data_IF_761801733859
#
_entry.id   IF_761801733859
#
_cell.length_a   1.000
_cell.length_b   1.000
_cell.length_c   1.000
_cell.angle_alpha   90.00
_cell.angle_beta   90.00
_cell.angle_gamma   90.00
#
_symmetry.space_group_name_H-M   'P 1'
#
loop_
_entity.id
_entity.type
_entity.pdbx_description
1 polymer ?
#
# COMPACT_ATOMS: atom_id res chain seq x y z
N UNK A 1 21.68 3.73 9.28
CA UNK A 1 21.14 4.14 11.03
C UNK A 1 21.77 3.25 11.95
N UNK A 2 21.50 3.80 12.96
CA UNK A 2 22.67 3.77 14.25
C UNK A 2 21.70 2.56 15.08
N UNK A 3 22.92 1.71 15.87
CA UNK A 3 22.26 0.18 16.33
C UNK A 3 20.97 0.68 17.24
N UNK A 4 20.67 1.68 18.08
CA UNK A 4 19.93 2.07 19.02
C UNK A 4 18.51 2.48 17.83
N UNK A 5 18.69 3.22 16.81
CA UNK A 5 17.64 3.32 15.93
C UNK A 5 16.86 2.17 15.31
N UNK A 6 17.46 1.23 15.14
CA UNK A 6 17.30 -0.32 14.61
C UNK A 6 16.61 -1.46 15.39
N UNK A 7 17.22 -1.12 16.74
CA UNK A 7 16.41 -1.60 18.28
C UNK A 7 14.91 -1.12 18.24
N UNK A 8 14.82 0.31 18.35
CA UNK A 8 13.62 1.09 18.01
C UNK A 8 12.95 0.21 17.42
N UNK A 9 12.99 0.35 15.67
CA UNK A 9 12.14 0.28 15.08
C UNK A 9 11.52 -1.34 15.21
N UNK A 10 12.53 -2.45 15.35
CA UNK A 10 12.09 -3.58 15.54
C UNK A 10 11.24 -3.96 16.85
N UNK A 11 11.37 -3.27 17.98
CA UNK A 11 10.25 -3.22 18.61
C UNK A 11 9.23 -2.25 18.29
N UNK A 12 9.13 -1.38 17.75
CA UNK A 12 7.78 -0.73 17.27
C UNK A 12 7.23 -1.50 15.94
N UNK A 13 7.81 -2.31 15.20
CA UNK A 13 7.26 -2.99 14.09
C UNK A 13 6.30 -4.18 14.41
N UNK A 14 6.72 -4.94 15.72
CA UNK A 14 5.47 -5.29 15.78
C UNK A 14 4.36 -4.64 16.91
N UNK A 15 4.44 -3.81 17.23
CA UNK A 15 3.65 -2.98 17.80
C UNK A 15 2.42 -2.31 16.51
N UNK A 16 3.08 -2.21 15.32
CA UNK A 16 2.56 -1.70 14.17
C UNK A 16 2.01 -2.74 13.65
N UNK A 17 2.63 -3.88 13.42
CA UNK A 17 1.89 -5.39 12.83
C UNK A 17 0.88 -5.68 13.68
N UNK A 18 0.89 -5.41 14.47
CA UNK A 18 -0.44 -5.85 15.69
C UNK A 18 -2.11 -4.35 15.10
N UNK A 19 -0.99 -3.73 15.56
CA UNK A 19 -2.59 -2.31 15.24
C UNK A 19 -2.81 -2.16 13.49
N UNK A 20 -1.72 -2.83 12.33
CA UNK A 20 -2.43 -2.86 11.22
C UNK A 20 -3.55 -4.03 11.22
N UNK A 21 -3.10 -5.53 11.87
CA UNK A 21 -4.42 -6.09 12.04
C UNK A 21 -5.37 -5.48 12.61
N UNK A 22 -5.01 -4.70 13.72
CA UNK A 22 -6.73 -4.44 14.20
C UNK A 22 -7.20 -3.67 13.65
N UNK A 23 -7.00 -2.63 13.14
CA UNK A 23 -7.35 -1.59 12.10
C UNK A 23 -8.03 -2.27 11.49
N UNK A 24 -7.34 -3.37 10.29
CA UNK A 24 -8.10 -3.78 8.95
C UNK A 24 -8.79 -4.70 9.47
N UNK A 25 -8.79 -5.52 10.69
CA UNK A 25 -9.95 -6.07 11.08
C UNK A 25 -11.21 -5.52 11.81
N UNK A 26 -11.31 -4.28 12.14
CA UNK A 26 -12.28 -3.65 12.57
C UNK A 26 -12.88 -2.96 11.18
N UNK A 27 -12.06 -2.41 9.93
CA UNK A 27 -12.57 -2.10 8.64
C UNK A 27 -13.05 -3.00 8.17
N UNK A 28 -12.95 -4.09 7.87
CA UNK A 28 -13.58 -5.74 7.44
C UNK A 28 -14.13 -6.31 8.03
N UNK A 29 -14.59 -5.72 9.44
CA UNK A 29 -15.49 -6.67 10.38
C UNK A 29 -17.10 -6.53 9.51
N UNK A 30 -17.77 -5.69 9.24
CA UNK A 30 -18.87 -5.67 8.21
C UNK A 30 -19.11 -6.60 7.13
N UNK A 31 -17.85 -7.10 6.31
CA UNK A 31 -17.57 -8.08 5.43
C UNK A 31 -17.37 -9.55 6.09
N UNK A 32 -17.12 -9.46 7.45
CA UNK A 32 -17.29 -10.97 8.48
C UNK A 32 -18.60 -11.31 8.92
N UNK A 33 -19.43 -10.10 8.85
CA UNK A 33 -21.11 -10.63 9.47
C UNK A 33 -21.84 -11.23 8.89
N UNK A 34 -21.70 -11.69 7.82
CA UNK A 34 -23.35 -12.43 6.67
C UNK A 34 -23.37 -11.68 5.85
N UNK A 35 -23.92 -11.70 4.77
CA UNK A 35 -23.93 -11.32 3.57
C UNK A 35 -22.99 -11.50 2.52
N UNK A 36 -23.49 -11.89 1.22
CA UNK A 36 -22.51 -11.82 -0.24
C UNK A 36 -22.56 -10.55 -0.47
N UNK A 37 -21.60 -10.23 -1.44
CA UNK A 37 -21.48 -8.65 -1.63
C UNK A 37 -21.84 -8.46 -2.69
N UNK A 38 -23.77 -8.03 -2.22
CA UNK A 38 -24.55 -7.52 -2.96
C UNK A 38 -24.15 -5.75 -3.45
N UNK A 39 -23.22 -5.49 -3.29
CA UNK A 39 -22.94 -3.60 -3.65
C UNK A 39 -22.70 -3.65 -4.95
N UNK A 40 -23.38 -2.34 -5.83
CA UNK A 40 -23.21 -2.01 -7.30
C UNK A 40 -22.52 -2.06 -8.32
N UNK A 41 -20.93 -3.38 -8.05
CA UNK A 41 -20.25 -3.44 -9.10
C UNK A 41 -19.39 -4.94 -8.78
N UNK A 42 -20.39 -6.02 -7.75
CA UNK A 42 -19.46 -6.98 -7.46
C UNK A 42 -20.69 -7.94 -6.73
N UNK A 43 -20.86 -8.57 -7.99
CA UNK A 43 -21.91 -9.95 -7.41
C UNK A 43 -20.67 -11.64 -6.69
N UNK A 44 -20.29 -11.30 -5.51
CA UNK A 44 -19.88 -12.60 -5.25
C UNK A 44 -20.38 -13.88 -4.78
N UNK A 45 -20.92 -14.67 -5.81
CA UNK A 45 -21.54 -16.04 -5.49
C UNK A 45 -20.52 -17.39 -4.85
N UNK A 46 -21.13 -18.27 -4.56
CA UNK A 46 -19.92 -19.52 -3.94
C UNK A 46 -19.42 -20.22 -5.03
N UNK A 47 -19.70 -20.17 -6.73
CA UNK A 47 -19.51 -20.35 -7.59
C UNK A 47 -18.94 -19.55 -9.10
N UNK A 48 -17.72 -19.14 -9.14
CA UNK A 48 -17.79 -18.86 -10.84
C UNK A 48 -17.11 -19.78 -11.92
N UNK A 49 -18.25 -20.07 -12.22
CA UNK A 49 -18.01 -20.71 -13.31
C UNK A 49 -17.22 -20.30 -14.61
N UNK A 50 -15.90 -20.90 -15.10
CA UNK A 50 -15.29 -20.59 -16.56
C UNK A 50 -16.66 -20.55 -17.61
N UNK A 51 -16.49 -18.81 -17.92
CA UNK A 51 -17.54 -18.62 -19.01
C UNK A 51 -16.95 -18.29 -20.06
N UNK A 52 -17.32 -18.21 -21.56
CA UNK A 52 -16.49 -17.32 -22.29
C UNK A 52 -16.37 -16.40 -22.47
N UNK A 53 -17.19 -15.72 -21.87
CA UNK A 53 -16.90 -13.76 -21.23
C UNK A 53 -15.81 -13.59 -20.50
N UNK A 54 -15.37 -14.56 -19.24
CA UNK A 54 -14.13 -14.40 -18.44
C UNK A 54 -12.81 -14.92 -19.28
N UNK A 55 -13.30 -15.10 -20.31
CA UNK A 55 -11.94 -15.55 -21.19
C UNK A 55 -11.72 -14.29 -22.49
N UNK A 56 -12.56 -13.47 -22.43
CA UNK A 56 -12.58 -12.11 -23.22
C UNK A 56 -13.54 -12.38 -24.33
N UNK A 57 -14.15 -13.84 -24.34
CA UNK A 57 -14.75 -13.68 -25.80
C UNK A 57 -16.19 -13.96 -25.56
N UNK A 58 -16.59 -12.27 -25.58
CA UNK A 58 -18.34 -12.26 -25.64
C UNK A 58 -18.25 -10.69 -25.54
N UNK A 59 -19.38 -9.57 -25.86
CA UNK A 59 -19.54 -8.53 -25.58
C UNK A 59 -19.60 -7.81 -24.02
N UNK A 60 -18.86 -7.82 -23.09
CA UNK A 60 -18.71 -7.93 -21.51
C UNK A 60 -17.20 -6.76 -22.07
N UNK A 61 -17.71 -6.13 -20.56
CA UNK A 61 -16.25 -4.48 -20.89
C UNK A 61 -15.42 -5.42 -20.49
N UNK A 62 -14.09 -5.06 -21.68
CA UNK A 62 -12.97 -5.81 -22.01
C UNK A 62 -12.15 -5.73 -20.48
N UNK A 63 -12.47 -4.22 -19.66
CA UNK A 63 -11.45 -3.97 -18.34
C UNK A 63 -11.69 -4.81 -17.04
N UNK A 64 -12.32 -6.38 -17.33
CA UNK A 64 -12.67 -6.83 -15.83
C UNK A 64 -12.16 -8.45 -16.05
N UNK A 65 -11.65 -8.51 -17.59
CA UNK A 65 -11.11 -9.76 -18.00
C UNK A 65 -9.91 -10.32 -17.15
N UNK A 66 -9.33 -9.36 -16.64
CA UNK A 66 -7.56 -10.13 -15.92
C UNK A 66 -8.15 -10.09 -14.51
N UNK A 67 -9.12 -9.27 -13.81
CA UNK A 67 -9.61 -9.52 -12.80
C UNK A 67 -10.92 -11.31 -12.33
N UNK A 68 -11.57 -11.18 -13.46
CA UNK A 68 -12.42 -12.42 -13.64
C UNK A 68 -11.71 -13.54 -13.71
N UNK A 69 -10.97 -13.44 -14.61
CA UNK A 69 -9.76 -14.56 -15.31
C UNK A 69 -8.98 -15.25 -13.81
N UNK A 70 -8.47 -14.43 -13.09
CA UNK A 70 -7.90 -14.46 -11.61
C UNK A 70 -8.93 -15.25 -10.69
N UNK A 71 -10.00 -14.92 -10.31
CA UNK A 71 -10.87 -15.12 -9.42
C UNK A 71 -11.36 -16.42 -9.59
N UNK A 72 -11.26 -16.52 -11.50
CA UNK A 72 -12.11 -18.02 -12.12
C UNK A 72 -10.74 -19.21 -11.68
N UNK A 73 -9.31 -18.63 -11.74
CA UNK A 73 -8.20 -19.99 -11.74
C UNK A 73 -8.53 -20.03 -10.27
N UNK A 74 -8.44 -19.22 -9.23
CA UNK A 74 -8.29 -19.16 -7.81
C UNK A 74 -9.97 -19.75 -7.18
N UNK A 75 -10.58 -19.70 -7.68
CA UNK A 75 -12.21 -20.77 -7.35
C UNK A 75 -12.09 -22.13 -7.50
N UNK A 76 -11.14 -22.48 -8.46
CA UNK A 76 -10.90 -23.87 -8.42
C UNK A 76 -10.32 -24.55 -6.84
N UNK A 77 -9.38 -23.68 -6.44
CA UNK A 77 -8.77 -24.10 -4.86
C UNK A 77 -9.63 -23.92 -3.63
N UNK A 78 -10.08 -22.59 -3.95
CA UNK A 78 -10.71 -21.70 -2.57
C UNK A 78 -12.11 -20.96 -3.17
N UNK A 79 -13.21 -21.00 -2.35
CA UNK A 79 -14.41 -20.22 -2.61
C UNK A 79 -13.78 -18.16 -3.10
N UNK A 80 -14.14 -18.22 -4.11
CA UNK A 80 -13.67 -17.23 -4.64
C UNK A 80 -13.94 -15.74 -3.75
N UNK A 81 -14.88 -15.86 -3.08
CA UNK A 81 -15.49 -14.72 -2.17
C UNK A 81 -14.48 -14.56 -0.79
N UNK A 82 -14.09 -16.23 -0.60
CA UNK A 82 -12.95 -16.21 0.51
C UNK A 82 -11.41 -15.53 0.05
N UNK A 83 -11.41 -15.63 -1.33
CA UNK A 83 -9.87 -15.59 -1.74
C UNK A 83 -9.86 -13.70 -1.81
N UNK A 84 -10.56 -13.11 -2.46
CA UNK A 84 -10.99 -11.71 -2.10
C UNK A 84 -10.78 -11.32 -1.24
N UNK A 85 -11.50 -11.49 0.09
CA UNK A 85 -10.94 -11.15 1.55
C UNK A 85 -9.92 -11.55 2.51
N UNK A 86 -9.14 -12.40 1.93
CA UNK A 86 -7.88 -12.20 2.35
C UNK A 86 -6.86 -11.64 1.84
N UNK A 87 -6.77 -11.29 0.54
CA UNK A 87 -6.26 -10.50 -0.37
C UNK A 87 -6.43 -9.50 -0.31
N UNK A 88 -7.60 -8.68 0.29
CA UNK A 88 -8.23 -7.53 0.64
C UNK A 88 -7.26 -6.97 2.01
N UNK A 89 -7.63 -8.59 2.69
CA UNK A 89 -6.99 -8.13 4.50
C UNK A 89 -5.52 -7.88 4.07
N UNK A 90 -4.89 -8.80 3.25
CA UNK A 90 -3.28 -8.67 2.92
C UNK A 90 -3.04 -7.45 2.59
N UNK A 91 -3.95 -6.88 1.55
CA UNK A 91 -3.28 -5.48 0.79
C UNK A 91 -3.58 -4.28 1.91
N UNK A 92 -4.38 -4.33 3.17
CA UNK A 92 -4.64 -3.60 4.01
C UNK A 92 -3.44 -3.46 4.99
N UNK A 93 -3.22 -4.62 5.22
CA UNK A 93 -2.02 -4.78 6.14
C UNK A 93 -0.38 -4.38 5.05
N UNK A 94 -0.32 -4.63 4.27
CA UNK A 94 0.98 -4.65 3.47
C UNK A 94 0.79 -2.53 3.55
N UNK A 95 -0.42 -1.80 2.70
CA UNK A 95 -0.56 -0.49 3.06
C UNK A 95 -0.03 0.26 4.28
N UNK A 96 -0.92 -0.22 5.25
CA UNK A 96 -0.39 -0.05 6.34
C UNK A 96 1.37 -0.37 6.93
N UNK A 97 2.10 -1.15 6.46
CA UNK A 97 3.33 -1.65 7.27
C UNK A 97 4.20 -0.65 5.94
N UNK A 98 3.99 -1.10 4.97
CA UNK A 98 4.72 -0.22 3.87
C UNK A 98 4.64 1.56 3.67
N UNK A 99 3.24 1.99 5.12
CA UNK A 99 3.25 3.49 5.10
C UNK A 99 4.22 3.56 6.35
N UNK A 100 4.05 2.83 7.21
CA UNK A 100 4.80 3.08 7.91
C UNK A 100 6.74 2.67 7.93
N UNK A 101 7.20 1.73 6.77
CA UNK A 101 8.23 1.63 6.45
C UNK A 101 9.02 2.93 5.81
N UNK A 102 7.95 3.75 5.22
CA UNK A 102 8.49 4.65 4.79
C UNK A 102 8.80 6.06 5.44
N UNK A 103 7.42 6.06 6.20
CA UNK A 103 7.90 6.91 7.36
C UNK A 103 8.92 7.02 8.31
N UNK A 104 9.47 5.57 8.41
CA UNK A 104 10.45 5.50 9.43
C UNK A 104 11.78 5.52 8.49
N UNK A 105 11.60 5.16 7.45
CA UNK A 105 12.72 5.57 6.34
C UNK A 105 13.25 6.77 5.88
N UNK A 106 12.30 7.93 6.00
CA UNK A 106 12.27 9.28 6.06
C UNK A 106 12.47 10.33 7.15
N UNK A 107 11.59 9.73 8.59
CA UNK A 107 11.55 10.98 9.21
C UNK A 107 12.13 10.12 10.70
N UNK A 108 12.57 8.81 10.44
CA UNK A 108 12.83 8.35 11.84
C UNK A 108 14.44 8.92 12.27
N UNK A 109 15.53 9.41 11.42
CA UNK A 109 16.24 10.20 12.14
C UNK A 109 16.31 11.27 12.68
N UNK A 110 15.25 12.30 12.59
CA UNK A 110 14.82 13.04 13.20
C UNK A 110 14.17 13.44 14.35
N UNK A 111 13.73 11.71 15.00
CA UNK A 111 12.45 11.51 15.52
C UNK A 111 13.01 9.96 16.21
N UNK A 112 14.33 10.13 17.24
CA UNK A 112 14.56 9.07 17.71
C UNK A 112 13.70 8.77 18.58
N UNK A 113 13.04 7.70 19.03
CA UNK A 113 12.35 7.69 19.84
C UNK A 113 10.79 7.32 20.07
N UNK A 114 10.09 7.73 19.14
CA UNK A 114 8.74 8.08 18.31
C UNK A 114 8.82 7.04 17.35
N UNK A 115 9.58 6.25 17.05
CA UNK A 115 8.95 4.71 16.58
C UNK A 115 7.77 4.25 16.00
N UNK A 116 7.08 4.32 17.41
CA UNK A 116 6.27 3.21 17.65
C UNK A 116 4.81 4.69 17.12
N UNK A 117 5.05 5.55 17.65
CA UNK A 117 4.18 6.60 17.51
C UNK A 117 4.05 6.99 15.87
N UNK A 118 5.09 7.29 15.39
CA UNK A 118 4.96 7.49 13.85
C UNK A 118 4.58 6.46 13.18
N UNK A 119 5.01 4.89 13.20
CA UNK A 119 4.64 3.95 12.65
C UNK A 119 2.92 3.65 12.46
N UNK A 120 2.31 3.68 13.96
CA UNK A 120 1.08 3.81 14.31
C UNK A 120 0.25 5.25 13.67
N UNK A 121 0.66 6.19 13.61
CA UNK A 121 0.20 7.35 12.75
C UNK A 121 0.28 6.93 10.93
N UNK A 122 1.39 6.49 10.74
CA UNK A 122 1.54 6.23 9.25
C UNK A 122 0.33 5.18 8.66
N UNK A 123 0.13 4.32 9.45
CA UNK A 123 -0.35 3.40 9.33
C UNK A 123 -1.88 3.18 9.46
N UNK A 124 -2.43 3.81 10.37
CA UNK A 124 -3.85 4.28 10.25
C UNK A 124 -4.16 5.20 9.49
N UNK A 125 -3.45 6.43 8.79
CA UNK A 125 -3.46 7.00 7.54
C UNK A 125 -3.44 6.31 6.37
N UNK A 126 -2.75 5.32 5.94
CA UNK A 126 -2.39 4.44 5.38
C UNK A 126 -3.75 3.88 5.16
N UNK A 127 -4.27 2.67 6.23
CA UNK A 127 -5.62 2.01 6.04
C UNK A 127 -6.74 2.58 6.54
N UNK A 128 -6.96 3.84 7.13
CA UNK A 128 -8.11 4.24 7.46
C UNK A 128 -8.22 5.98 6.92
N UNK A 129 -8.73 5.67 5.71
CA UNK A 129 -8.68 6.84 4.61
C UNK A 129 -10.09 7.02 3.50
N UNK A 130 -10.09 8.40 3.68
CA UNK A 130 -11.64 8.26 2.88
C UNK A 130 -11.67 7.66 1.31
N UNK A 131 -10.67 7.38 0.36
CA UNK A 131 -10.15 6.72 -0.58
C UNK A 131 -10.29 5.05 -0.29
N UNK A 132 -9.80 4.75 0.62
CA UNK A 132 -9.47 2.90 0.95
C UNK A 132 -11.51 2.70 1.62
N UNK A 133 -11.99 3.55 2.52
CA UNK A 133 -13.35 3.08 2.77
C UNK A 133 -14.56 3.39 1.50
N UNK A 134 -14.42 4.48 0.45
CA UNK A 134 -15.09 4.39 -0.67
C UNK A 134 -14.83 3.51 -1.66
N UNK A 135 -13.76 2.67 -1.69
CA UNK A 135 -13.40 1.77 -2.25
C UNK A 135 -13.55 0.62 -1.98
N UNK A 136 -13.83 0.21 -0.91
CA UNK A 136 -14.43 -0.56 0.05
C UNK A 136 -15.63 -0.98 -0.52
N UNK A 137 -16.30 0.53 -0.24
CA UNK A 137 -18.09 0.52 -0.51
C UNK A 137 -18.52 0.55 -1.74
N UNK A 138 -17.12 0.65 -2.77
CA UNK A 138 -17.80 0.39 -4.05
C UNK A 138 -17.64 -0.91 -4.53
N UNK A 139 -16.46 -1.81 -3.45
CA UNK A 139 -16.37 -3.35 -4.03
C UNK A 139 -15.23 -3.07 -4.68
N UNK A 140 -14.09 -2.42 -4.73
CA UNK A 140 -13.09 -1.91 -6.11
C UNK A 140 -11.59 -2.57 -5.39
N UNK A 141 -12.26 -3.87 -4.84
CA UNK A 141 -10.62 -4.97 -4.04
C UNK A 141 -9.17 -4.94 -4.75
N UNK A 142 -9.22 -4.85 -6.28
CA UNK A 142 -7.90 -5.23 -7.04
C UNK A 142 -7.46 -3.33 -7.30
N UNK A 143 -7.99 -2.49 -6.85
CA UNK A 143 -7.62 -1.34 -7.00
C UNK A 143 -7.23 -1.08 -5.45
N UNK A 144 -7.53 -2.11 -4.18
CA UNK A 144 -6.81 -1.94 -3.23
C UNK A 144 -5.65 -2.62 -2.92
N UNK A 145 -5.41 -3.75 -3.15
CA UNK A 145 -4.27 -4.62 -3.85
C UNK A 145 -3.33 -3.75 -4.31
N UNK A 146 -3.53 -3.00 -5.82
CA UNK A 146 -2.84 -1.89 -6.50
C UNK A 146 -1.79 -0.97 -5.08
N UNK A 147 -3.67 -0.51 -4.62
CA UNK A 147 -2.66 0.63 -3.36
C UNK A 147 -1.97 0.07 -2.56
N UNK A 148 -2.18 -1.41 -2.16
CA UNK A 148 -1.54 -1.48 -0.96
C UNK A 148 0.31 -1.81 -1.43
N UNK A 149 0.17 -2.26 -2.44
CA UNK A 149 1.39 -2.15 -3.52
C UNK A 149 2.66 -0.44 -3.58
N UNK A 150 2.05 0.11 -3.20
CA UNK A 150 2.62 1.49 -3.58
C UNK A 150 3.03 2.60 -2.88
N UNK A 151 3.25 2.00 -1.47
CA UNK A 151 4.15 2.42 -0.76
C UNK A 151 5.59 2.16 -0.36
N UNK A 152 5.13 0.86 -0.88
CA UNK A 152 6.44 -0.44 -1.16
C UNK A 152 7.12 -0.14 -2.39
N UNK A 153 6.90 0.15 -2.98
CA UNK A 153 7.07 0.51 -4.44
C UNK A 153 8.23 1.91 -4.41
N UNK A 154 7.60 2.66 -3.83
CA UNK A 154 8.45 3.93 -2.61
C UNK A 154 9.45 3.70 -2.58
N UNK A 155 9.52 2.71 -1.43
CA UNK A 155 10.42 2.78 -0.34
C UNK A 155 11.69 1.35 -1.42
N UNK A 156 11.26 0.54 -2.10
CA UNK A 156 12.53 0.11 -2.59
C UNK A 156 12.91 0.82 -4.35
N UNK A 157 12.28 1.73 -4.23
CA UNK A 157 12.47 2.57 -5.38
C UNK A 157 13.75 3.14 -5.10
N UNK A 158 13.38 3.69 -3.85
CA UNK A 158 14.28 4.47 -3.00
C UNK A 158 15.71 3.93 -2.84
N UNK A 159 15.72 2.43 -2.13
CA UNK A 159 16.41 1.81 -1.77
C UNK A 159 17.32 1.30 -3.01
N UNK A 160 17.13 0.83 -3.92
CA UNK A 160 17.88 0.45 -5.54
C UNK A 160 18.34 1.46 -5.93
N UNK A 161 17.62 2.94 -5.85
CA UNK A 161 18.72 4.28 -5.84
C UNK A 161 19.88 4.41 -4.63
N UNK A 162 19.94 3.62 -3.47
CA UNK A 162 20.53 4.28 -3.02
C UNK A 162 22.11 3.59 -3.13
N UNK A 163 22.97 3.63 -2.97
CA UNK A 163 24.67 3.13 -2.67
C UNK A 163 25.04 2.34 -1.49
N UNK A 164 24.16 2.13 -0.38
CA UNK A 164 24.37 1.43 0.86
C UNK A 164 23.67 0.13 0.89
N UNK A 165 24.16 -0.43 1.96
CA UNK A 165 24.03 -2.05 2.88
C UNK A 165 22.92 -2.90 2.21
N UNK A 166 21.98 -2.94 1.58
CA UNK A 166 21.17 -3.82 1.29
C UNK A 166 21.43 -4.17 0.05
N UNK A 167 21.42 -5.93 -0.01
CA UNK A 167 21.59 -6.68 -1.56
C UNK A 167 20.81 -5.71 -2.60
N UNK A 168 21.50 -5.62 -3.40
CA UNK A 168 20.70 -4.78 -4.55
C UNK A 168 19.78 -5.63 -5.38
N UNK A 169 20.19 -6.78 -5.70
CA UNK A 169 19.10 -7.97 -5.81
C UNK A 169 18.00 -8.09 -5.15
N UNK A 170 17.93 -7.88 -3.75
CA UNK A 170 16.67 -8.04 -2.89
C UNK A 170 16.12 -6.93 -2.76
N UNK A 171 16.55 -5.45 -3.32
CA UNK A 171 15.76 -4.36 -3.41
C UNK A 171 15.12 -4.57 -5.00
N UNK A 172 15.61 -4.80 -5.89
CA UNK A 172 15.32 -4.88 -7.26
C UNK A 172 13.84 -6.42 -7.16
N UNK A 173 14.07 -7.28 -6.51
CA UNK A 173 13.26 -8.50 -6.56
C UNK A 173 12.36 -7.81 -5.71
N UNK A 174 12.32 -6.89 -4.31
CA UNK A 174 10.85 -6.42 -3.92
C UNK A 174 10.06 -5.27 -4.74
N UNK A 175 10.89 -3.94 -5.74
CA UNK A 175 10.55 -3.55 -6.35
C UNK A 175 9.64 -4.13 -7.59
N UNK A 176 10.60 -5.61 -7.90
CA UNK A 176 9.47 -6.20 -9.00
C UNK A 176 8.29 -6.70 -8.57
N UNK A 177 7.88 -7.22 -7.67
CA UNK A 177 7.07 -8.53 -6.96
C UNK A 177 6.20 -7.29 -6.62
N UNK A 178 6.17 -6.00 -6.37
CA UNK A 178 5.69 -4.75 -5.65
C UNK A 178 5.00 -4.33 -6.99
N UNK A 179 5.90 -4.05 -7.94
CA UNK A 179 5.25 -3.93 -9.73
C UNK A 179 4.48 -4.82 -10.48
N UNK A 180 4.87 -5.56 -10.15
CA UNK A 180 3.53 -6.87 -10.32
C UNK A 180 2.58 -6.96 -9.60
N UNK A 181 2.51 -6.82 -8.46
CA UNK A 181 0.88 -6.62 -7.85
C UNK A 181 0.10 -5.73 -7.97
N UNK A 182 1.20 -3.70 -8.19
CA UNK A 182 0.56 -3.14 -8.79
C UNK A 182 -0.27 -3.04 -10.54
N UNK A 183 0.37 -3.86 -10.97
CA UNK A 183 0.08 -4.13 -12.50
C UNK A 183 -0.80 -5.24 -12.72
N UNK A 184 -1.55 -5.26 -11.47
CA UNK A 184 -2.61 -6.40 -11.46
C UNK A 184 -3.67 -5.74 -11.83
N UNK A 185 -4.09 -4.12 -12.18
CA UNK A 185 -4.84 -3.16 -12.91
C UNK A 185 -4.11 -2.20 -14.14
N UNK A 186 -4.79 -1.87 -14.79
CA UNK A 186 -4.10 -0.78 -15.81
C UNK A 186 -3.76 0.27 -15.33
N UNK A 187 -4.78 0.75 -14.39
CA UNK A 187 -4.51 1.99 -13.31
C UNK A 187 -3.03 1.91 -12.52
N UNK A 188 -3.43 0.96 -11.61
CA UNK A 188 -2.41 0.00 -11.03
C UNK A 188 -1.20 0.29 -11.26
N UNK A 189 -1.09 -0.07 -12.74
CA UNK A 189 0.29 -0.52 -13.01
C UNK A 189 0.69 1.25 -13.38
N UNK A 190 0.01 2.13 -13.94
CA UNK A 190 0.37 3.75 -14.29
C UNK A 190 0.75 4.28 -13.05
N UNK A 191 0.20 4.02 -11.75
CA UNK A 191 0.18 4.59 -10.32
C UNK A 191 1.65 4.10 -9.98
N UNK A 192 1.82 2.89 -9.88
CA UNK A 192 3.34 2.19 -9.92
C UNK A 192 4.15 2.66 -10.52
N UNK A 193 4.50 2.79 -12.11
CA UNK A 193 5.20 3.70 -12.67
C UNK A 193 5.38 5.25 -12.21
N UNK A 194 4.62 5.29 -11.84
CA UNK A 194 4.84 6.95 -10.91
C UNK A 194 5.01 7.39 -9.85
N UNK A 195 5.16 6.03 -9.11
CA UNK A 195 5.85 6.11 -7.82
C UNK A 195 7.27 5.55 -7.56
N UNK A 196 7.68 4.39 -9.26
CA UNK A 196 9.09 4.02 -9.23
C UNK A 196 9.83 5.43 -9.59
N UNK A 197 9.04 6.29 -10.49
CA UNK A 197 10.08 7.66 -10.90
C UNK A 197 10.09 8.79 -9.99
N UNK A 198 8.73 9.04 -9.09
CA UNK A 198 8.97 10.06 -8.28
C UNK A 198 9.71 9.29 -7.18
N UNK A 199 10.19 8.21 -6.34
CA UNK A 199 11.46 7.20 -5.81
C UNK A 199 12.20 7.73 -6.28
N UNK A 200 12.69 8.18 -7.72
CA UNK A 200 14.15 8.87 -8.07
C UNK A 200 14.61 10.18 -7.78
N UNK A 201 13.71 10.66 -7.97
CA UNK A 201 13.76 12.36 -7.11
C UNK A 201 13.61 12.28 -5.41
N UNK A 202 13.53 11.36 -4.99
CA UNK A 202 13.26 11.30 -3.30
C UNK A 202 14.48 11.05 -3.31
N UNK A 203 14.47 11.96 -1.62
CA UNK A 203 16.13 12.21 -0.90
C UNK A 203 16.71 10.75 -0.62
N UNK A 204 17.59 10.86 -0.85
CA UNK A 204 18.57 9.41 -0.71
C UNK A 204 19.10 9.10 0.62
N UNK A 205 18.82 10.25 1.24
CA UNK A 205 19.03 10.48 2.78
C UNK A 205 17.86 10.91 3.38
N UNK A 206 18.05 9.88 4.59
CA UNK A 206 16.98 10.73 5.84
C UNK A 206 16.79 12.32 5.73
N UNK A 207 15.57 12.50 5.83
CA UNK A 207 15.31 14.05 6.06
C UNK A 207 15.20 14.78 7.76
N UNK A 208 15.93 15.35 8.20
CA UNK A 208 16.13 16.16 9.51
C UNK A 208 15.45 17.20 9.15
N UNK A 209 14.51 17.01 10.48
CA UNK A 209 13.62 17.98 10.75
C UNK A 209 13.60 19.24 11.37
N UNK A 210 14.73 19.33 11.78
CA UNK A 210 14.99 21.23 11.49
C UNK A 210 15.68 21.69 10.07
N UNK A 211 16.02 20.89 9.11
CA UNK A 211 15.79 21.18 7.63
C UNK A 211 15.08 21.68 7.39
N UNK A 212 14.19 20.69 7.53
CA UNK A 212 12.45 21.41 7.27
C UNK A 212 12.23 22.15 7.95
N UNK A 213 12.13 22.54 9.03
CA UNK A 213 11.24 23.41 9.77
C UNK A 213 12.33 24.86 9.63
N UNK A 214 13.61 25.03 9.08
CA UNK A 214 14.51 26.23 8.10
C UNK A 214 13.85 26.11 6.70
N UNK A 215 13.79 25.24 6.23
CA UNK A 215 12.66 25.53 5.18
C UNK A 215 11.35 26.23 4.76
N UNK A 216 10.99 25.93 5.83
CA UNK A 216 9.44 26.19 6.23
C UNK A 216 9.08 27.61 6.89
N UNK A 217 10.19 27.88 8.00
CA UNK A 217 10.50 29.11 8.42
C UNK A 217 10.73 29.76 7.49
N UNK A 218 11.85 29.80 6.60
CA UNK A 218 12.22 30.84 5.71
C UNK A 218 11.38 30.76 4.29
N UNK A 219 10.54 30.07 4.42
CA UNK A 219 9.18 30.19 3.25
C UNK A 219 8.34 31.27 3.94
N UNK A 220 8.07 31.39 5.40
CA UNK A 220 6.97 31.61 6.34
C UNK A 220 7.61 33.20 5.95
N UNK A 221 8.32 33.76 6.16
CA UNK A 221 8.52 35.05 5.84
C UNK A 221 9.30 35.61 4.32
N UNK A 222 8.04 36.01 3.56
CA UNK A 222 8.15 36.50 1.95
C UNK A 222 7.40 37.96 2.58
N UNK A 223 7.22 38.58 3.75
CA UNK A 223 6.62 40.13 3.85
C UNK A 223 7.32 40.44 4.58
N UNK A 224 8.78 40.05 4.85
CA UNK A 224 10.31 41.57 5.20
C UNK A 224 10.37 41.67 3.92
N UNK A 225 10.69 41.61 2.63
CA UNK A 225 11.07 42.02 2.04
C UNK A 225 10.57 42.76 0.89
N UNK A 226 9.28 43.66 1.80
CA UNK A 226 8.27 44.40 1.31
C UNK A 226 7.81 45.48 1.83
N UNK A 227 8.71 45.78 3.01
CA UNK A 227 8.72 47.05 3.57
C UNK A 227 9.94 47.84 3.36
#
# INVERSE_FOLDING_TARGET
MSQRALRSVNGALGWVTLWCIAITSALLWPLFTNGYLLTRGGVSTPHSYITPSALGIGDTLSCSVPQDTFIAIVSHFMDGGLAVKILLFLALIFAGLGAAGLGWYFLFPATRGQALTQGLAAATFGIWNPFVVERLLQGHWSLLLCYGALPWIALTGTMVMSTGHYTRLTAWAALTASMALAGFTPTGAIMGILFALLSVGLPKRPIDVSELRLAIDHTSTPLKYWQ
#
